data_IF_812093174550
#
_entry.id   IF_812093174550
#
_cell.length_a   1.000
_cell.length_b   1.000
_cell.length_c   1.000
_cell.angle_alpha   90.00
_cell.angle_beta   90.00
_cell.angle_gamma   90.00
#
_symmetry.space_group_name_H-M   'P 1'
#
loop_
_entity.id
_entity.type
_entity.pdbx_description
1 polymer ?
#
# COMPACT_ATOMS: atom_id res chain seq x y z
N UNK A 1 -9.88 22.81 20.64
CA UNK A 1 -8.38 22.33 20.76
C UNK A 1 -8.30 21.86 18.88
N UNK A 2 -7.68 21.94 18.24
CA UNK A 2 -7.91 21.79 16.91
C UNK A 2 -6.65 20.75 16.58
N UNK A 3 -6.25 19.74 16.08
CA UNK A 3 -5.51 18.71 15.60
C UNK A 3 -5.47 18.85 14.66
N UNK A 4 -3.53 18.29 13.84
CA UNK A 4 -3.60 17.60 12.88
C UNK A 4 -3.52 16.35 13.23
N UNK A 5 -4.34 15.44 12.04
CA UNK A 5 -3.81 13.98 11.90
C UNK A 5 -2.78 13.68 11.12
N UNK A 6 -1.79 12.68 12.36
CA UNK A 6 -0.23 11.96 11.41
C UNK A 6 -0.85 10.79 10.90
N UNK A 7 -0.56 10.04 9.67
CA UNK A 7 -1.09 8.87 9.43
C UNK A 7 0.17 8.51 8.95
N UNK A 8 0.93 7.22 9.95
CA UNK A 8 1.88 6.19 9.78
C UNK A 8 1.47 4.84 8.94
N UNK A 9 3.12 4.32 8.22
CA UNK A 9 2.57 3.09 7.53
C UNK A 9 2.83 2.04 8.64
N UNK A 10 3.45 1.89 10.19
CA UNK A 10 3.64 1.13 10.73
C UNK A 10 3.16 0.92 12.17
N UNK A 11 2.41 0.82 13.17
CA UNK A 11 2.55 1.39 14.35
C UNK A 11 3.72 1.46 15.20
N UNK A 12 4.63 1.08 15.13
CA UNK A 12 6.36 0.83 15.00
C UNK A 12 6.72 2.66 14.94
N UNK A 13 6.51 2.82 13.72
CA UNK A 13 6.94 4.41 12.97
C UNK A 13 6.02 5.35 13.52
N UNK A 14 4.77 4.83 13.90
CA UNK A 14 3.76 6.06 14.66
C UNK A 14 4.12 6.22 15.89
N UNK A 15 4.64 5.44 16.57
CA UNK A 15 5.42 5.80 18.45
C UNK A 15 6.00 6.05 18.16
N UNK A 16 7.04 6.26 17.12
CA UNK A 16 8.59 7.17 16.97
C UNK A 16 8.16 8.62 17.00
N UNK A 17 7.30 8.72 15.50
CA UNK A 17 6.78 9.89 15.29
C UNK A 17 5.90 10.42 16.72
N UNK A 18 5.43 9.91 17.25
CA UNK A 18 4.58 10.60 18.48
C UNK A 18 5.46 10.84 19.35
N UNK A 19 6.42 9.51 20.25
CA UNK A 19 7.34 10.64 20.79
C UNK A 19 7.74 11.78 20.77
N UNK A 20 8.39 11.92 19.39
CA UNK A 20 9.41 13.11 19.10
C UNK A 20 8.29 14.28 19.27
N UNK A 21 7.04 13.75 18.58
CA UNK A 21 6.16 15.17 17.95
C UNK A 21 5.12 15.73 19.94
N UNK A 22 5.41 14.78 20.85
CA UNK A 22 4.82 14.82 22.23
C UNK A 22 3.81 14.51 22.15
N UNK A 23 3.01 13.50 21.02
CA UNK A 23 1.68 12.65 20.98
C UNK A 23 1.79 11.59 21.71
N UNK A 24 2.10 11.96 22.90
CA UNK A 24 2.66 10.71 24.19
C UNK A 24 1.19 9.94 24.61
N UNK A 25 0.21 10.37 24.47
CA UNK A 25 -1.53 9.86 25.26
C UNK A 25 -1.52 8.92 24.44
N UNK A 26 -1.60 7.64 25.00
CA UNK A 26 -1.96 6.12 24.44
C UNK A 26 -3.56 6.12 24.43
N UNK A 27 -4.49 6.10 22.75
CA UNK A 27 -6.17 5.54 22.92
C UNK A 27 -5.75 4.36 22.34
N UNK A 28 -7.38 4.01 22.04
CA UNK A 28 -7.18 2.47 21.60
C UNK A 28 -7.28 3.21 19.88
N UNK A 29 -5.89 2.15 19.25
CA UNK A 29 -5.82 2.37 17.70
C UNK A 29 -4.61 4.05 17.12
N UNK A 30 -4.75 4.97 18.42
CA UNK A 30 -3.97 6.20 18.16
C UNK A 30 -3.32 6.63 19.33
N UNK A 31 -2.45 7.77 19.17
CA UNK A 31 -1.66 8.26 20.03
C UNK A 31 -2.54 10.09 20.12
N UNK A 32 -2.60 10.70 21.35
CA UNK A 32 -2.77 12.26 21.29
C UNK A 32 -2.32 12.78 22.26
N UNK A 33 -2.00 14.10 21.59
CA UNK A 33 -0.87 15.13 22.42
C UNK A 33 -0.40 16.60 21.46
N UNK A 34 -0.12 17.47 22.14
CA UNK A 34 0.69 18.31 21.62
C UNK A 34 -0.21 19.07 20.07
N UNK A 35 -1.31 18.51 20.15
CA UNK A 35 -2.19 19.16 18.81
C UNK A 35 -1.77 18.56 17.62
N UNK A 36 -1.35 17.04 18.16
CA UNK A 36 -1.48 15.81 17.10
C UNK A 36 -2.36 14.33 17.95
N UNK A 37 -2.49 14.17 16.46
CA UNK A 37 -3.69 12.98 16.53
C UNK A 37 -2.38 11.54 15.40
N UNK A 38 -2.33 10.73 15.87
CA UNK A 38 -1.24 9.68 15.30
C UNK A 38 -1.51 8.29 15.63
N UNK A 39 -2.24 8.22 14.20
CA UNK A 39 -2.46 6.89 13.87
C UNK A 39 -1.79 6.21 12.89
N UNK A 40 -2.03 5.00 12.31
CA UNK A 40 -1.32 4.21 11.57
C UNK A 40 -1.72 3.14 10.42
N UNK A 41 -1.86 3.09 9.50
CA UNK A 41 -2.02 1.71 8.81
C UNK A 41 -1.28 0.44 9.41
N UNK A 42 -1.58 -0.38 8.83
CA UNK A 42 -0.97 -2.21 8.83
C UNK A 42 -0.87 -2.50 7.51
N UNK A 43 0.09 -1.60 7.10
CA UNK A 43 0.51 -1.62 5.28
C UNK A 43 -0.46 -1.56 4.31
N UNK A 44 -1.46 -2.38 3.44
CA UNK A 44 -2.14 -1.79 2.17
C UNK A 44 -3.36 -2.40 2.99
N UNK A 45 -4.26 -1.44 3.49
CA UNK A 45 -5.44 -1.33 4.13
C UNK A 45 -6.90 -1.51 2.87
N UNK A 46 -6.73 -1.34 1.96
CA UNK A 46 -7.35 -1.42 0.46
C UNK A 46 -6.61 -2.21 -0.60
N UNK A 47 -7.16 -3.12 -1.04
CA UNK A 47 -6.80 -3.77 -2.45
C UNK A 47 -7.43 -3.74 -3.43
N UNK A 48 -6.98 -3.90 -5.13
CA UNK A 48 -7.12 -4.20 -6.07
C UNK A 48 -8.45 -5.53 -5.82
N UNK A 49 -9.58 -4.97 -5.95
CA UNK A 49 -10.59 -6.41 -5.81
C UNK A 49 -10.50 -7.52 -7.06
N UNK A 50 -11.10 -8.47 -6.44
CA UNK A 50 -10.40 -9.73 -7.46
C UNK A 50 -11.54 -9.86 -8.96
N UNK A 51 -11.25 -10.71 -9.44
CA UNK A 51 -12.39 -10.07 -10.86
C UNK A 51 -13.20 -10.32 -10.64
N UNK A 52 -14.10 -11.27 -9.85
CA UNK A 52 -15.50 -11.96 -9.19
C UNK A 52 -15.98 -10.66 -8.67
N UNK A 53 -15.26 -9.48 -8.43
CA UNK A 53 -16.12 -8.22 -8.30
C UNK A 53 -16.51 -7.93 -9.17
N UNK A 54 -16.10 -8.00 -10.62
CA UNK A 54 -16.34 -7.33 -11.76
C UNK A 54 -17.27 -7.71 -12.29
N UNK A 55 -17.32 -9.16 -12.50
CA UNK A 55 -18.55 -9.70 -13.64
C UNK A 55 -18.27 -11.17 -12.36
N UNK A 56 -19.47 -11.95 -11.91
CA UNK A 56 -19.67 -13.28 -11.75
C UNK A 56 -18.96 -14.45 -11.73
N UNK A 57 -19.03 -14.32 -13.33
CA UNK A 57 -18.74 -15.34 -14.22
C UNK A 57 -16.99 -15.65 -14.41
N UNK A 58 -16.25 -14.36 -13.65
CA UNK A 58 -15.16 -14.77 -13.83
C UNK A 58 -14.75 -15.59 -12.19
N UNK A 59 -15.89 -15.66 -11.43
CA UNK A 59 -15.29 -16.52 -10.27
C UNK A 59 -14.82 -18.30 -11.09
N UNK A 60 -15.26 -18.16 -12.33
CA UNK A 60 -14.43 -19.75 -12.98
C UNK A 60 -13.69 -19.09 -13.57
N UNK A 61 -12.04 -19.83 -14.16
CA UNK A 61 -11.18 -19.58 -14.89
C UNK A 61 -11.74 -20.37 -16.29
N UNK A 62 -11.99 -19.36 -17.16
CA UNK A 62 -12.22 -20.03 -18.42
C UNK A 62 -11.77 -18.84 -19.88
N UNK A 63 -10.90 -19.64 -20.49
CA UNK A 63 -10.07 -19.47 -21.45
C UNK A 63 -11.06 -18.57 -22.02
N UNK A 64 -12.43 -18.27 -22.44
CA UNK A 64 -13.27 -17.24 -23.09
C UNK A 64 -13.12 -16.17 -22.18
N UNK A 65 -13.32 -15.64 -21.06
CA UNK A 65 -13.34 -14.75 -20.37
C UNK A 65 -11.85 -13.90 -20.13
N UNK A 66 -10.96 -14.26 -21.11
CA UNK A 66 -10.03 -13.76 -20.71
C UNK A 66 -9.91 -12.80 -22.12
N UNK A 67 -9.14 -11.67 -22.18
CA UNK A 67 -8.24 -11.01 -21.06
C UNK A 67 -9.56 -10.03 -20.27
N UNK A 68 -9.47 -10.18 -18.96
CA UNK A 68 -10.15 -9.31 -18.28
C UNK A 68 -9.87 -7.87 -17.86
N UNK A 69 -10.23 -6.86 -18.48
CA UNK A 69 -9.61 -5.77 -18.43
C UNK A 69 -11.12 -4.92 -18.01
N UNK A 70 -10.79 -4.27 -16.59
CA UNK A 70 -11.55 -3.48 -15.69
C UNK A 70 -11.97 -2.09 -16.30
N UNK A 71 -13.17 -1.41 -16.52
CA UNK A 71 -13.10 0.09 -17.27
C UNK A 71 -12.89 0.96 -15.75
N UNK A 72 -12.85 0.45 -14.97
CA UNK A 72 -12.54 1.51 -13.70
C UNK A 72 -11.87 -0.01 -12.07
N UNK A 73 -11.40 0.53 -11.92
CA UNK A 73 -10.67 -0.35 -10.73
C UNK A 73 -11.79 0.09 -9.42
N UNK A 74 -11.85 -1.33 -9.41
CA UNK A 74 -12.87 -1.61 -7.59
C UNK A 74 -11.59 -1.77 -6.74
N UNK A 75 -11.79 -1.10 -5.27
CA UNK A 75 -11.04 -1.71 -4.21
C UNK A 75 -11.96 -2.61 -3.58
N UNK A 76 -11.30 -3.72 -2.52
CA UNK A 76 -11.82 -4.37 -1.33
C UNK A 76 -10.88 -4.37 -0.49
N UNK A 77 -11.54 -4.18 0.60
CA UNK A 77 -11.31 -3.65 2.52
C UNK A 77 -11.12 -5.30 2.94
N UNK A 78 -9.98 -6.27 3.16
CA UNK A 78 -9.84 -7.17 3.92
C UNK A 78 -10.06 -7.36 5.26
N UNK A 79 -10.85 -8.40 5.71
CA UNK A 79 -11.49 -8.75 6.66
C UNK A 79 -10.51 -8.74 8.01
N UNK A 80 -9.42 -8.65 8.09
CA UNK A 80 -9.01 -8.13 9.26
C UNK A 80 -8.31 -7.16 9.08
N UNK A 81 -8.26 -6.34 8.10
CA UNK A 81 -8.42 -4.85 8.21
C UNK A 81 -9.60 -3.97 8.22
N UNK A 82 -10.55 -4.26 8.75
CA UNK A 82 -11.64 -3.30 8.15
C UNK A 82 -11.74 -2.34 9.79
N UNK A 83 -11.29 -2.92 10.96
CA UNK A 83 -11.04 -1.98 12.31
C UNK A 83 -10.62 -1.20 11.96
N UNK A 84 -9.02 -0.80 11.44
CA UNK A 84 -8.51 -0.09 11.51
C UNK A 84 -8.60 0.96 10.37
N UNK A 85 -9.02 0.27 9.65
CA UNK A 85 -9.52 1.54 8.17
C UNK A 85 -11.11 2.62 9.07
N UNK A 86 -11.81 1.18 9.52
CA UNK A 86 -12.76 2.53 9.81
C UNK A 86 -12.52 3.40 11.11
N UNK A 87 -11.68 3.25 12.06
CA UNK A 87 -10.79 4.28 13.06
C UNK A 87 -10.31 5.26 12.04
N UNK A 88 -9.51 5.12 11.02
CA UNK A 88 -8.58 6.04 10.26
C UNK A 88 -9.81 6.95 9.51
N UNK A 89 -10.70 6.31 8.80
CA UNK A 89 -11.80 7.01 8.67
C UNK A 89 -12.82 8.06 9.92
N UNK A 90 -12.82 7.82 11.15
CA UNK A 90 -13.66 8.29 11.91
C UNK A 90 -12.78 9.25 12.16
N UNK A 91 -11.61 9.33 12.38
CA UNK A 91 -10.15 10.03 13.09
C UNK A 91 -10.46 11.74 11.58
N UNK A 92 -10.35 11.22 10.50
CA UNK A 92 -10.29 11.79 8.96
C UNK A 92 -11.32 12.62 9.00
N UNK A 93 -12.50 11.91 9.42
CA UNK A 93 -13.95 12.78 9.93
C UNK A 93 -14.13 13.98 10.92
N UNK A 94 -13.33 13.60 11.67
CA UNK A 94 -13.68 14.19 13.41
C UNK A 94 -13.01 15.79 12.90
N UNK A 95 -14.30 17.08 13.44
CA UNK A 95 -14.34 18.37 13.24
C UNK A 95 -13.05 18.66 13.90
N UNK A 96 -12.66 18.26 15.09
CA UNK A 96 -11.13 18.94 15.63
C UNK A 96 -10.30 18.44 14.60
N UNK A 97 -10.14 17.65 13.83
CA UNK A 97 -9.08 17.70 12.94
C UNK A 97 -8.77 18.62 11.77
N UNK A 98 -8.29 19.64 11.49
CA UNK A 98 -8.30 20.46 10.67
C UNK A 98 -7.31 19.57 9.23
N UNK A 99 -6.40 19.20 9.43
CA UNK A 99 -5.61 18.69 8.49
C UNK A 99 -5.19 17.41 8.78
N UNK A 100 -4.27 16.87 7.37
CA UNK A 100 -3.87 15.78 7.40
C UNK A 100 -2.53 15.28 6.81
N UNK A 101 -2.04 14.86 7.88
CA UNK A 101 -0.23 14.47 7.73
C UNK A 101 -0.13 12.66 6.86
N UNK A 102 0.49 13.10 5.49
CA UNK A 102 0.58 11.41 5.04
C UNK A 102 2.06 11.20 5.77
N UNK A 103 2.44 10.38 6.96
CA UNK A 103 3.82 9.84 7.22
C UNK A 103 4.31 8.17 6.91
N UNK A 104 3.92 8.14 5.89
CA UNK A 104 4.07 6.65 5.43
C UNK A 104 5.18 6.78 4.61
N UNK A 105 6.24 5.39 4.40
CA UNK A 105 7.18 5.40 4.10
C UNK A 105 7.68 6.35 2.91
N UNK A 106 8.20 6.90 2.60
CA UNK A 106 9.01 7.99 1.24
C UNK A 106 9.36 7.17 -0.23
N UNK A 107 8.03 7.28 -0.72
CA UNK A 107 7.87 6.51 -2.27
C UNK A 107 6.56 5.86 -2.44
N UNK A 108 6.51 5.63 -3.71
CA UNK A 108 5.24 4.55 -4.31
C UNK A 108 4.61 4.23 -3.26
N UNK A 109 5.05 3.60 -2.49
CA UNK A 109 3.63 2.93 -2.29
C UNK A 109 3.19 3.34 -1.00
N UNK A 110 4.02 3.97 0.02
CA UNK A 110 4.02 4.71 0.96
C UNK A 110 2.34 5.84 0.60
N UNK A 111 2.91 6.44 -0.43
CA UNK A 111 1.44 7.47 -1.13
C UNK A 111 0.59 6.32 -1.19
N UNK A 112 0.78 5.36 -2.06
CA UNK A 112 -0.42 5.14 -2.13
C UNK A 112 -1.30 4.16 -1.77
N UNK A 113 -0.38 3.65 -0.36
CA UNK A 113 -1.31 3.11 1.21
C UNK A 113 -2.17 4.05 1.37
N UNK A 114 -1.76 5.18 1.40
CA UNK A 114 -1.99 6.81 2.27
C UNK A 114 -3.42 7.29 1.59
N UNK A 115 -3.11 7.48 0.08
CA UNK A 115 -3.85 7.90 -0.51
C UNK A 115 -5.31 7.70 -1.01
N UNK A 116 -5.19 5.70 -1.01
CA UNK A 116 -6.23 4.73 -0.83
C UNK A 116 -7.23 5.24 0.53
N UNK A 117 -6.79 5.14 1.47
CA UNK A 117 -7.23 5.16 2.72
C UNK A 117 -8.10 6.58 2.85
N UNK A 118 -7.38 7.85 2.52
CA UNK A 118 -7.90 8.97 2.25
C UNK A 118 -8.83 9.52 1.37
N UNK A 119 -9.04 8.47 0.19
CA UNK A 119 -10.05 8.56 -0.58
C UNK A 119 -11.27 8.19 -0.67
N UNK A 120 -10.64 6.47 0.51
CA UNK A 120 -12.15 5.69 0.63
C UNK A 120 -12.73 6.24 1.78
N UNK A 121 -12.10 7.27 2.64
CA UNK A 121 -12.58 8.17 3.85
C UNK A 121 -13.17 8.97 3.16
N UNK A 122 -13.45 9.80 2.29
CA UNK A 122 -13.71 10.46 1.57
C UNK A 122 -13.71 12.54 2.08
N UNK A 123 -12.50 11.86 2.79
CA UNK A 123 -11.52 13.28 3.23
C UNK A 123 -11.22 14.54 2.13
N UNK A 124 -11.78 15.64 2.97
CA UNK A 124 -11.22 16.64 2.11
C UNK A 124 -10.48 17.46 2.56
N UNK A 125 -9.78 17.53 4.17
CA UNK A 125 -8.97 18.12 4.67
C UNK A 125 -7.79 18.83 3.96
N UNK A 126 -7.14 19.96 4.23
CA UNK A 126 -5.63 19.83 3.76
C UNK A 126 -4.85 18.63 4.38
N UNK A 127 -4.02 18.26 2.96
CA UNK A 127 -3.02 17.17 3.53
C UNK A 127 -1.41 17.39 2.90
N UNK A 128 -0.80 17.36 3.55
CA UNK A 128 0.92 17.54 3.79
C UNK A 128 1.46 15.98 3.87
N UNK A 129 2.71 16.14 3.37
CA UNK A 129 3.75 15.16 3.15
C UNK A 129 4.23 15.18 4.31
N UNK A 130 4.94 14.65 5.12
CA UNK A 130 6.08 14.10 5.87
C UNK A 130 6.70 13.04 4.69
N UNK A 131 8.49 14.27 4.55
CA UNK A 131 9.11 13.22 3.60
C UNK A 131 10.50 12.96 4.12
N UNK A 132 10.81 11.95 4.89
CA UNK A 132 12.05 11.80 5.34
C UNK A 132 12.39 10.04 5.26
N UNK A 133 13.59 10.25 5.09
CA UNK A 133 14.19 8.90 4.97
C UNK A 133 15.13 8.26 6.01
N UNK A 134 14.88 8.73 7.35
CA UNK A 134 15.33 8.20 8.61
C UNK A 134 14.20 8.87 9.62
N UNK A 135 14.24 7.65 10.81
CA UNK A 135 13.43 7.84 11.93
C UNK A 135 14.05 8.46 12.78
N UNK A 136 15.46 9.18 13.08
CA UNK A 136 15.83 9.38 14.35
C UNK A 136 15.20 10.50 14.28
N UNK A 137 15.00 11.08 16.08
CA UNK A 137 14.50 12.34 16.29
C UNK A 137 14.79 13.49 15.85
N UNK A 138 16.05 14.03 15.18
CA UNK A 138 16.22 15.44 14.57
C UNK A 138 15.94 15.09 12.85
N UNK A 139 15.41 14.00 12.07
CA UNK A 139 15.26 13.94 10.81
C UNK A 139 13.52 14.24 11.43
N UNK A 140 13.02 13.53 11.89
CA UNK A 140 11.47 13.85 12.35
C UNK A 140 11.05 14.88 12.50
N UNK A 141 12.04 15.76 13.43
CA UNK A 141 11.80 16.96 13.91
C UNK A 141 11.57 18.36 12.53
N UNK A 142 12.78 18.01 11.80
CA UNK A 142 13.36 18.99 10.44
C UNK A 142 12.45 18.29 9.32
N UNK A 143 11.66 17.29 9.21
CA UNK A 143 10.89 16.83 8.57
C UNK A 143 9.01 18.05 9.27
N UNK A 144 9.08 17.81 9.89
CA UNK A 144 7.72 18.05 10.68
C UNK A 144 7.99 19.74 10.28
N UNK A 145 8.98 20.58 10.60
CA UNK A 145 9.49 21.85 10.22
C UNK A 145 9.06 22.02 9.07
N UNK A 146 8.96 21.41 7.31
CA UNK A 146 9.47 21.46 6.30
C UNK A 146 8.16 20.11 5.43
N UNK A 147 7.07 20.48 6.32
CA UNK A 147 6.21 19.93 5.58
C UNK A 147 5.51 19.88 4.18
N UNK A 148 5.31 19.08 3.05
CA UNK A 148 5.24 19.53 1.56
C UNK A 148 3.99 19.47 1.16
N UNK A 149 3.50 20.13 0.18
CA UNK A 149 1.83 20.07 0.34
C UNK A 149 1.98 18.46 -0.22
N UNK A 150 0.42 17.90 -0.20
CA UNK A 150 0.15 16.48 -0.55
C UNK A 150 -0.04 16.72 -2.14
N UNK A 151 -0.30 17.49 -2.57
CA UNK A 151 -0.31 17.78 -4.32
C UNK A 151 1.13 17.35 -5.01
N UNK A 152 2.41 18.10 -4.09
CA UNK A 152 3.59 17.45 -5.19
C UNK A 152 3.87 16.41 -5.37
N UNK A 153 3.14 15.23 -4.72
CA UNK A 153 3.34 13.89 -5.04
C UNK A 153 1.97 13.45 -5.64
N UNK A 154 1.34 14.11 -6.26
CA UNK A 154 -0.04 13.36 -7.07
C UNK A 154 0.25 12.53 -8.31
N UNK A 155 1.64 12.94 -8.96
CA UNK A 155 2.24 12.12 -9.91
C UNK A 155 2.73 10.78 -9.82
N UNK A 156 3.19 10.74 -8.42
CA UNK A 156 3.79 9.93 -7.74
C UNK A 156 2.87 8.82 -7.51
N UNK A 157 1.64 9.32 -6.60
CA UNK A 157 0.78 8.51 -6.51
C UNK A 157 -0.12 7.65 -8.12
N UNK A 158 -0.36 8.14 -8.87
CA UNK A 158 -0.49 8.26 -10.12
C UNK A 158 -0.32 6.77 -10.71
N UNK A 159 2.23 7.05 -10.63
CA UNK A 159 2.53 6.33 -11.25
C UNK A 159 2.64 4.75 -10.07
N UNK A 160 2.15 5.19 -8.68
CA UNK A 160 1.76 4.02 -7.91
C UNK A 160 0.60 3.07 -8.15
N UNK A 161 -0.30 4.00 -8.61
CA UNK A 161 -2.17 3.24 -9.26
C UNK A 161 -1.40 2.63 -10.39
N UNK A 162 -1.12 2.89 -11.62
CA UNK A 162 -0.44 2.71 -12.52
C UNK A 162 0.23 1.16 -12.56
N UNK A 163 1.47 0.93 -11.61
CA UNK A 163 1.81 0.05 -11.38
C UNK A 163 1.15 -0.80 -10.81
N UNK A 164 0.76 -0.71 -9.94
CA UNK A 164 -0.79 -1.98 -8.97
C UNK A 164 -1.60 -2.38 -9.81
N UNK A 165 -1.73 -1.18 -11.12
CA UNK A 165 -3.10 -2.07 -12.19
C UNK A 165 -2.57 -2.58 -13.00
N UNK A 166 -1.15 -2.26 -13.67
CA UNK A 166 -0.38 -3.09 -14.10
C UNK A 166 -0.19 -4.47 -13.80
N UNK A 167 0.33 -4.68 -12.31
CA UNK A 167 0.91 -6.04 -11.69
C UNK A 167 -0.45 -7.05 -11.22
N UNK A 168 -1.91 -6.30 -11.51
CA UNK A 168 -2.65 -7.15 -11.65
C UNK A 168 -3.55 -7.46 -12.11
N UNK A 169 -3.55 -6.67 -13.69
CA UNK A 169 -3.63 -6.97 -15.49
C UNK A 169 -2.82 -8.47 -15.91
N UNK A 170 -1.36 -8.09 -15.70
CA UNK A 170 -0.35 -9.48 -16.18
C UNK A 170 -0.64 -10.17 -15.13
N UNK A 171 -0.84 -10.30 -13.81
CA UNK A 171 -0.36 -11.01 -12.52
C UNK A 171 -2.03 -12.14 -12.80
N UNK A 172 -3.30 -11.28 -13.07
CA UNK A 172 -4.59 -11.91 -12.97
C UNK A 172 -4.93 -13.10 -14.38
N UNK A 173 -4.47 -11.95 -15.76
CA UNK A 173 -4.56 -12.82 -17.48
C UNK A 173 -3.51 -13.83 -17.11
N UNK A 174 -2.19 -13.54 -16.71
CA UNK A 174 -1.57 -14.46 -17.19
C UNK A 174 -1.66 -15.88 -16.58
N UNK A 175 -1.84 -15.67 -15.13
CA UNK A 175 -2.53 -16.96 -14.32
C UNK A 175 -2.98 -17.76 -14.50
N UNK A 176 -4.34 -17.10 -15.29
CA UNK A 176 -5.29 -17.76 -15.41
C UNK A 176 -5.35 -18.12 -16.79
N UNK A 177 -4.55 -17.34 -18.16
CA UNK A 177 -4.42 -18.02 -19.17
C UNK A 177 -3.73 -19.78 -19.04
N UNK A 178 -1.89 -19.38 -18.09
CA UNK A 178 -1.26 -20.66 -18.23
C UNK A 178 -1.98 -21.65 -17.15
N UNK A 179 -3.02 -21.08 -16.30
CA UNK A 179 -3.29 -22.26 -15.39
C UNK A 179 -4.40 -23.53 -16.02
N UNK A 180 -5.07 -22.68 -17.60
CA UNK A 180 -6.00 -23.17 -17.94
C UNK A 180 -5.26 -24.05 -18.97
N UNK A 181 -4.63 -23.26 -19.81
CA UNK A 181 -4.24 -24.17 -20.86
C UNK A 181 -3.10 -25.54 -20.41
N UNK A 182 -2.87 -25.72 -19.05
CA UNK A 182 -1.96 -26.69 -18.62
C UNK A 182 -2.54 -27.11 -17.41
N UNK A 183 -4.03 -26.82 -17.11
CA UNK A 183 -4.42 -27.97 -16.15
C UNK A 183 -4.28 -28.16 -14.73
N UNK A 184 -3.23 -26.88 -14.53
CA UNK A 184 -2.65 -26.90 -13.21
C UNK A 184 -2.48 -25.40 -12.56
N UNK A 185 -2.78 -25.23 -11.38
CA UNK A 185 -2.18 -23.76 -11.24
C UNK A 185 -1.16 -22.93 -11.48
N UNK A 186 -0.50 -21.96 -12.26
CA UNK A 186 0.79 -21.52 -12.58
C UNK A 186 0.81 -20.31 -12.04
N UNK A 187 1.13 -19.72 -10.75
CA UNK A 187 1.14 -18.27 -10.70
C UNK A 187 2.24 -17.39 -11.50
N UNK A 188 1.51 -16.44 -12.03
CA UNK A 188 2.65 -15.57 -13.23
C UNK A 188 2.17 -14.34 -12.63
N UNK A 189 3.44 -13.39 -12.50
CA UNK A 189 4.17 -12.35 -11.97
C UNK A 189 4.72 -11.43 -12.49
N UNK A 190 4.76 -10.25 -12.86
CA UNK A 190 5.45 -9.12 -13.38
C UNK A 190 7.51 -9.08 -12.82
N UNK A 191 7.09 -9.94 -11.77
CA UNK A 191 8.88 -9.43 -11.15
C UNK A 191 8.61 -10.94 -10.52
N UNK A 192 8.24 -11.58 -9.98
CA UNK A 192 8.16 -13.35 -9.82
C UNK A 192 8.83 -14.01 -10.49
N UNK A 193 8.00 -14.07 -12.25
CA UNK A 193 8.47 -15.02 -13.56
C UNK A 193 9.72 -14.40 -13.84
N UNK A 194 9.82 -13.16 -14.46
CA UNK A 194 11.48 -13.15 -14.69
C UNK A 194 12.87 -13.22 -14.01
N UNK A 195 11.96 -13.21 -12.63
CA UNK A 195 13.38 -13.18 -11.12
C UNK A 195 13.06 -14.78 -11.22
N UNK A 196 12.22 -15.73 -11.64
CA UNK A 196 12.08 -17.33 -11.10
C UNK A 196 13.18 -17.42 -12.93
N UNK A 197 12.87 -17.01 -14.05
CA UNK A 197 13.29 -17.25 -15.10
C UNK A 197 15.21 -16.90 -15.27
N UNK A 198 15.39 -16.21 -14.34
CA UNK A 198 17.15 -15.80 -14.09
C UNK A 198 17.79 -16.58 -13.25
N UNK A 199 16.56 -17.20 -12.14
CA UNK A 199 17.26 -17.86 -11.04
C UNK A 199 17.84 -19.67 -11.62
N UNK A 200 16.91 -20.02 -12.73
CA UNK A 200 17.29 -21.54 -12.78
C UNK A 200 17.78 -21.71 -13.83
N UNK A 201 18.44 -20.96 -15.01
CA UNK A 201 19.63 -20.68 -15.21
C UNK A 201 21.23 -21.29 -14.41
N UNK A 202 20.62 -20.21 -13.56
CA UNK A 202 21.69 -19.72 -12.20
C UNK A 202 22.20 -21.26 -11.91
N UNK A 203 20.87 -21.60 -11.23
CA UNK A 203 20.85 -23.15 -10.50
C UNK A 203 21.44 -23.98 -10.89
N UNK A 204 21.33 -24.13 -12.16
CA UNK A 204 21.00 -25.44 -13.44
C UNK A 204 22.91 -25.19 -13.49
N UNK A 205 23.51 -24.39 -13.91
CA UNK A 205 24.37 -23.99 -14.30
C UNK A 205 25.85 -24.68 -12.98
N UNK A 206 25.38 -24.38 -11.87
CA UNK A 206 25.95 -24.30 -10.77
C UNK A 206 25.95 -25.43 -9.81
N UNK A 207 24.91 -25.46 -9.47
CA UNK A 207 24.69 -26.95 -8.70
C UNK A 207 24.80 -28.24 -9.87
N UNK A 208 24.55 -28.22 -11.01
CA UNK A 208 25.22 -29.57 -11.52
C UNK A 208 26.89 -29.34 -12.38
N UNK A 209 27.70 -29.27 -11.32
CA UNK A 209 28.62 -29.33 -12.01
C UNK A 209 29.03 -30.69 -12.30
N UNK A 210 29.77 -30.28 -13.86
CA UNK A 210 29.99 -31.73 -14.35
C UNK A 210 31.03 -32.74 -13.37
N UNK A 211 30.60 -33.61 -12.87
CA UNK A 211 31.60 -34.89 -12.15
C UNK A 211 32.63 -35.12 -13.47
N UNK A 212 33.83 -34.31 -13.06
CA UNK A 212 35.07 -34.83 -14.02
C UNK A 212 35.40 -36.09 -13.44
N UNK A 213 34.97 -37.38 -13.88
CA UNK A 213 35.45 -38.35 -13.98
C UNK A 213 36.97 -38.40 -14.50
N UNK A 214 38.45 -38.09 -13.17
CA UNK A 214 39.74 -38.74 -13.72
C UNK A 214 39.55 -40.24 -13.64
#
# INVERSE_FOLDING_TARGET
MSYQLVIAEKPSVARSIAGVIGADKKQDGYMVGNGYLVSWCVGHLLELAQPEAYKEQYAKWRYEDLPILPENWKYEVPKDKKTQLALLCRLMKDKRVDSVVCATDAGREGELIFRLVYEYAGCKKPMERLWISSMEDAAIREGFDHLHPGSDYDKLYDAAVCRAGADWLIGINATRLFSVLYGVTLNVGRVMSPTLALLVPVSYTHLTLPTIRL
#
